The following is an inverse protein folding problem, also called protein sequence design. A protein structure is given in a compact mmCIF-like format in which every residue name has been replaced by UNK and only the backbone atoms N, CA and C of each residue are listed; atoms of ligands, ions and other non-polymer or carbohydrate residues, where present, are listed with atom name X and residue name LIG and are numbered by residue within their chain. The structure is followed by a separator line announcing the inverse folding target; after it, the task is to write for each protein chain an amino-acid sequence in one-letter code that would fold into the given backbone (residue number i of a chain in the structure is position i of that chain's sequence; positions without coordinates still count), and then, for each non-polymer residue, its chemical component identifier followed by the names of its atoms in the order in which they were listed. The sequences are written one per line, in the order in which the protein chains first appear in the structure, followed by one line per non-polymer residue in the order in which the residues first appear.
data_IF_958416314931
#
_entry.id   IF_958416314931
#
_cell.length_a   1.000
_cell.length_b   1.000
_cell.length_c   1.000
_cell.angle_alpha   90.00
_cell.angle_beta   90.00
_cell.angle_gamma   90.00
#
_symmetry.space_group_name_H-M   'P 1'
#
loop_
_entity.id
_entity.type
_entity.pdbx_description
1 polymer ?
#
# COMPACT_ATOMS: atom_id res chain seq x y z
N UNK A 1 -23.86 46.56 7.77
CA UNK A 1 -23.64 45.04 7.75
C UNK A 1 -22.17 44.83 7.41
N UNK A 2 -21.21 44.22 8.49
CA UNK A 2 -19.62 44.21 8.14
C UNK A 2 -19.71 42.50 7.54
N UNK A 3 -19.24 42.31 6.42
CA UNK A 3 -18.27 41.25 6.10
C UNK A 3 -17.75 40.84 6.45
N UNK A 4 -17.87 39.83 7.54
CA UNK A 4 -17.06 39.07 8.13
C UNK A 4 -16.31 38.68 7.16
N UNK A 5 -15.19 38.52 6.76
CA UNK A 5 -14.00 37.55 5.83
C UNK A 5 -13.79 36.44 7.04
N UNK A 6 -14.66 35.24 6.08
CA UNK A 6 -13.94 33.68 6.85
C UNK A 6 -12.79 33.82 6.94
N UNK A 7 -12.07 33.96 7.56
CA UNK A 7 -10.61 33.44 7.79
C UNK A 7 -10.91 31.73 6.85
N UNK A 8 -9.87 31.49 5.85
CA UNK A 8 -9.99 30.01 5.63
C UNK A 8 -9.69 29.46 7.09
N UNK A 9 -10.03 28.87 7.36
CA UNK A 9 -9.57 27.82 8.04
C UNK A 9 -9.06 26.40 7.72
N UNK A 10 -7.74 25.98 7.87
CA UNK A 10 -7.21 24.46 7.23
C UNK A 10 -7.70 23.94 7.87
N UNK A 11 -8.89 23.35 7.23
CA UNK A 11 -9.44 21.93 7.95
C UNK A 11 -9.07 21.05 6.85
N UNK A 12 -8.13 20.04 7.90
CA UNK A 12 -8.24 18.72 6.87
C UNK A 12 -9.00 17.56 7.32
N UNK A 13 -9.95 17.76 6.01
CA UNK A 13 -10.46 16.57 6.73
C UNK A 13 -10.58 15.16 7.10
N UNK A 14 -9.39 14.93 6.77
CA UNK A 14 -8.25 13.44 7.41
C UNK A 14 -8.66 13.58 8.61
N UNK A 15 -8.68 14.31 9.16
CA UNK A 15 -8.80 14.64 11.03
C UNK A 15 -9.96 14.61 11.43
N UNK A 16 -11.08 14.82 10.39
CA UNK A 16 -12.34 14.78 11.07
C UNK A 16 -13.07 13.05 11.17
N UNK A 17 -14.04 13.51 12.32
CA UNK A 17 -14.73 11.91 13.01
C UNK A 17 -15.58 11.96 11.81
N UNK A 18 -15.58 10.27 10.90
CA UNK A 18 -16.42 10.31 10.16
C UNK A 18 -17.96 9.91 10.93
N UNK A 19 -18.95 10.20 10.49
CA UNK A 19 -20.51 9.91 11.01
C UNK A 19 -20.41 8.41 10.63
N UNK A 20 -20.98 7.55 11.76
CA UNK A 20 -21.50 6.62 11.91
C UNK A 20 -22.13 5.97 10.43
N UNK A 21 -23.51 6.95 10.39
CA UNK A 21 -24.46 6.71 9.63
C UNK A 21 -23.75 6.56 8.05
N UNK A 22 -22.37 7.20 7.85
CA UNK A 22 -22.07 7.31 6.88
C UNK A 22 -21.06 6.11 6.56
N UNK A 23 -20.87 4.44 6.96
CA UNK A 23 -20.09 3.55 7.08
C UNK A 23 -20.65 2.88 5.75
N UNK A 24 -19.77 2.69 4.47
CA UNK A 24 -20.23 2.40 3.28
C UNK A 24 -19.41 0.81 2.66
N UNK A 25 -18.75 0.56 4.06
CA UNK A 25 -18.10 -0.54 3.80
C UNK A 25 -18.52 -1.85 4.56
N UNK A 26 -18.96 -3.21 3.79
CA UNK A 26 -19.35 -4.24 4.45
C UNK A 26 -18.23 -5.12 5.28
N UNK A 27 -18.40 -6.02 5.37
CA UNK A 27 -17.11 -7.16 5.85
C UNK A 27 -16.77 -7.84 4.79
N UNK A 28 -17.24 -7.77 3.86
CA UNK A 28 -17.03 -8.26 2.09
C UNK A 28 -16.06 -8.11 1.69
N UNK A 29 -15.97 -6.00 2.02
CA UNK A 29 -15.24 -5.25 1.45
C UNK A 29 -13.95 -5.39 1.55
N UNK A 30 -14.29 -5.09 3.13
CA UNK A 30 -13.04 -5.20 3.66
C UNK A 30 -12.76 -6.76 4.19
N UNK A 31 -13.00 -7.99 3.79
CA UNK A 31 -12.50 -9.04 3.36
C UNK A 31 -11.40 -8.72 2.21
N UNK A 32 -11.94 -8.48 1.27
CA UNK A 32 -11.14 -8.73 -0.21
C UNK A 32 -10.31 -7.46 0.02
N UNK A 33 -10.43 -6.40 0.80
CA UNK A 33 -9.68 -5.15 0.59
C UNK A 33 -8.03 -6.08 1.67
N UNK A 34 -8.76 -6.80 2.48
CA UNK A 34 -7.09 -7.67 3.24
C UNK A 34 -6.56 -8.35 2.36
N UNK A 35 -7.47 -9.42 1.53
CA UNK A 35 -6.94 -10.33 0.41
C UNK A 35 -5.78 -10.05 -0.32
N UNK A 36 -6.45 -8.77 -0.94
CA UNK A 36 -5.36 -8.16 -1.86
C UNK A 36 -4.56 -7.51 -1.03
N UNK A 37 -4.10 -7.10 -0.20
CA UNK A 37 -3.26 -6.84 0.94
C UNK A 37 -2.18 -7.48 1.22
N UNK A 38 -2.73 -9.23 1.87
CA UNK A 38 -1.68 -9.93 1.95
C UNK A 38 -0.99 -10.34 0.84
N UNK A 39 -1.34 -10.59 -0.59
CA UNK A 39 -0.68 -10.66 -1.88
C UNK A 39 0.57 -9.69 -2.03
N UNK A 40 1.64 -9.77 -1.39
CA UNK A 40 2.67 -8.55 -1.68
C UNK A 40 3.76 -9.67 -1.69
N UNK A 41 4.15 -9.44 -2.98
CA UNK A 41 5.68 -9.89 -3.16
C UNK A 41 6.87 -9.91 -1.78
N UNK A 42 6.66 -8.94 -1.25
CA UNK A 42 7.49 -9.28 0.09
C UNK A 42 7.57 -10.22 1.29
N UNK A 43 6.26 -10.08 1.07
CA UNK A 43 5.92 -11.06 2.26
C UNK A 43 5.96 -12.58 1.84
N UNK A 44 6.01 -13.04 0.49
CA UNK A 44 6.53 -14.20 0.24
C UNK A 44 7.66 -14.57 0.09
N UNK A 45 8.20 -13.23 -0.37
CA UNK A 45 10.03 -13.38 0.26
C UNK A 45 10.77 -13.88 1.14
N UNK A 46 9.97 -12.68 2.26
CA UNK A 46 10.13 -13.23 3.92
C UNK A 46 9.63 -14.20 4.05
N UNK A 47 8.85 -15.31 4.17
CA UNK A 47 8.40 -16.64 3.87
C UNK A 47 9.35 -17.87 3.25
N UNK A 48 9.85 -17.14 2.01
CA UNK A 48 10.68 -18.20 1.28
C UNK A 48 12.38 -17.82 1.67
N UNK A 49 12.15 -17.07 2.91
CA UNK A 49 13.69 -16.88 3.00
C UNK A 49 13.85 -17.82 4.34
N UNK A 50 12.71 -17.90 5.04
CA UNK A 50 12.64 -18.93 6.54
C UNK A 50 13.06 -20.18 6.01
N UNK A 51 12.54 -20.94 4.45
CA UNK A 51 12.69 -22.10 4.05
C UNK A 51 14.19 -22.02 3.43
N UNK A 52 14.75 -20.80 2.88
CA UNK A 52 16.42 -21.40 2.04
C UNK A 52 17.18 -20.46 3.05
N UNK A 53 17.17 -19.81 3.71
CA UNK A 53 18.13 -19.16 4.40
C UNK A 53 18.20 -19.74 6.12
N UNK A 54 17.26 -19.45 6.76
CA UNK A 54 17.26 -20.48 8.20
C UNK A 54 17.13 -21.71 8.01
N UNK A 55 16.66 -22.39 7.03
CA UNK A 55 16.43 -23.89 6.71
C UNK A 55 15.24 -24.70 7.83
N UNK A 56 14.33 -23.45 7.92
CA UNK A 56 13.02 -24.15 9.23
C UNK A 56 12.47 -25.19 8.56
N UNK A 57 12.06 -26.03 9.20
CA UNK A 57 10.99 -26.78 9.53
C UNK A 57 9.27 -26.23 8.70
N UNK A 58 8.86 -26.85 8.22
CA UNK A 58 6.97 -26.66 7.61
C UNK A 58 6.89 -26.50 8.93
N UNK A 59 6.62 -27.26 10.00
CA UNK A 59 5.87 -26.98 10.94
C UNK A 59 6.40 -26.60 11.89
N UNK A 60 7.58 -25.75 11.87
CA UNK A 60 7.80 -24.54 12.66
C UNK A 60 6.91 -23.39 12.17
N UNK A 61 7.18 -23.06 10.77
CA UNK A 61 7.29 -21.82 10.11
C UNK A 61 5.67 -21.92 9.96
N UNK A 62 4.48 -22.92 9.81
CA UNK A 62 3.06 -22.89 10.07
C UNK A 62 2.78 -22.77 11.58
N UNK A 63 2.89 -23.07 12.61
CA UNK A 63 2.75 -22.63 13.85
C UNK A 63 3.32 -21.19 14.23
N UNK A 64 4.37 -20.95 13.53
CA UNK A 64 4.62 -19.49 13.61
C UNK A 64 3.82 -18.52 13.47
N UNK A 65 3.16 -18.80 11.92
CA UNK A 65 2.26 -17.98 11.46
C UNK A 65 1.05 -18.03 11.47
N UNK A 66 0.53 -19.01 12.16
CA UNK A 66 -0.80 -19.34 12.69
C UNK A 66 -0.91 -18.39 14.42
N UNK A 67 0.37 -18.73 14.98
CA UNK A 67 0.58 -18.12 16.38
C UNK A 67 0.33 -16.42 15.73
N UNK A 68 1.64 -16.18 14.96
CA UNK A 68 1.58 -14.64 14.98
C UNK A 68 0.49 -13.81 14.73
N UNK A 69 -0.54 -14.63 13.53
CA UNK A 69 -2.28 -14.24 13.01
C UNK A 69 -2.75 -14.04 14.21
N UNK A 70 -2.45 -14.91 15.32
CA UNK A 70 -3.46 -14.78 16.30
C UNK A 70 -2.77 -13.40 17.30
N UNK A 71 -1.91 -13.11 17.22
CA UNK A 71 -1.50 -12.01 17.86
C UNK A 71 -1.86 -10.77 16.89
N UNK A 72 -1.73 -10.75 15.79
CA UNK A 72 -2.23 -9.57 15.22
C UNK A 72 -4.05 -10.10 15.26
N UNK A 73 -4.71 -10.74 15.38
CA UNK A 73 -5.99 -10.46 15.36
C UNK A 73 -6.32 -10.06 16.70
N UNK A 74 -5.55 -9.77 17.87
CA UNK A 74 -6.10 -9.28 18.61
C UNK A 74 -5.45 -7.93 18.71
N UNK A 75 -4.49 -7.89 18.73
CA UNK A 75 -4.07 -6.21 18.08
C UNK A 75 -4.80 -5.15 17.48
N UNK A 76 -5.36 -6.04 16.54
CA UNK A 76 -6.19 -5.06 15.17
C UNK A 76 -7.57 -5.47 15.62
N UNK A 77 -8.06 -6.11 16.87
CA UNK A 77 -9.38 -5.68 17.55
C UNK A 77 -9.17 -4.59 18.53
N UNK A 78 -8.24 -5.02 19.57
CA UNK A 78 -8.25 -3.49 20.64
C UNK A 78 -8.38 -2.11 19.83
N UNK A 79 -7.55 -2.15 18.66
CA UNK A 79 -7.43 -0.63 18.14
C UNK A 79 -8.58 -0.44 17.14
N UNK A 80 -9.23 -1.35 16.21
CA UNK A 80 -9.66 -1.61 15.36
C UNK A 80 -11.32 -0.84 16.06
N UNK A 81 -11.73 -1.66 16.44
CA UNK A 81 -12.66 -1.66 17.70
C UNK A 81 -13.17 -0.20 17.67
N UNK A 82 -12.58 0.55 18.84
CA UNK A 82 -12.20 2.12 19.06
C UNK A 82 -13.04 2.51 17.80
N UNK A 83 -12.21 2.84 17.45
CA UNK A 83 -12.01 3.19 15.54
C UNK A 83 -13.18 3.20 14.96
N UNK A 84 -13.40 2.34 14.84
CA UNK A 84 -14.98 1.93 14.03
C UNK A 84 -15.94 1.96 14.86
N UNK A 85 -15.87 2.13 16.46
CA UNK A 85 -17.27 2.76 16.95
C UNK A 85 -17.40 3.79 16.98
N UNK A 86 -15.96 4.92 16.97
CA UNK A 86 -16.16 7.03 17.15
C UNK A 86 -15.77 7.34 15.54
N UNK A 87 -15.49 6.13 14.48
CA UNK A 87 -15.63 6.75 13.23
C UNK A 87 -13.85 7.45 13.35
N UNK A 88 -12.85 7.13 14.25
CA UNK A 88 -11.71 7.79 14.78
C UNK A 88 -10.85 7.55 13.79
N UNK A 89 -10.01 8.70 13.16
CA UNK A 89 -9.08 8.56 12.29
C UNK A 89 -7.56 8.49 13.51
N UNK A 90 -6.84 7.38 12.91
CA UNK A 90 -5.48 7.19 13.17
C UNK A 90 -5.06 7.97 14.13
N UNK A 91 -4.70 9.00 13.46
CA UNK A 91 -3.61 9.96 14.36
C UNK A 91 -4.88 10.79 15.43
N UNK A 92 -5.73 10.51 15.50
CA UNK A 92 -7.02 11.29 16.40
C UNK A 92 -7.23 10.07 18.14
N UNK A 93 -7.17 9.05 17.51
CA UNK A 93 -7.26 7.68 18.16
C UNK A 93 -5.88 8.01 18.94
N UNK A 94 -5.20 8.28 18.66
CA UNK A 94 -3.33 8.21 19.52
C UNK A 94 -3.36 9.25 20.48
N UNK A 95 -4.01 10.30 19.99
CA UNK A 95 -4.19 11.66 20.96
C UNK A 95 -4.28 11.55 22.14
N UNK A 96 -5.25 10.23 22.29
CA UNK A 96 -6.24 9.74 23.72
C UNK A 96 -5.04 8.88 24.56
N UNK A 97 -4.11 8.20 23.80
CA UNK A 97 -3.03 7.37 24.63
C UNK A 97 -1.62 8.37 24.68
N UNK A 98 -1.38 8.74 24.14
CA UNK A 98 0.06 9.52 23.67
C UNK A 98 -0.16 11.18 23.74
N UNK A 99 -1.35 11.85 23.55
CA UNK A 99 -1.20 13.36 23.89
C UNK A 99 -0.95 13.79 22.70
N UNK A 100 -1.15 15.18 22.22
CA UNK A 100 -1.16 15.75 20.83
C UNK A 100 0.22 15.78 20.05
N UNK A 101 1.80 15.96 20.77
CA UNK A 101 2.83 16.04 20.42
C UNK A 101 3.11 14.38 19.93
N UNK A 102 2.84 13.69 21.00
CA UNK A 102 3.11 11.76 20.39
C UNK A 102 2.31 11.87 19.39
N UNK A 103 0.90 11.65 19.18
CA UNK A 103 -0.05 11.53 17.90
C UNK A 103 0.41 11.85 16.70
N UNK A 104 1.37 13.20 16.79
CA UNK A 104 1.87 13.91 15.63
C UNK A 104 3.29 13.13 15.08
N UNK A 105 4.04 12.79 16.01
CA UNK A 105 5.55 12.45 16.03
C UNK A 105 5.38 10.49 15.06
N UNK A 106 4.12 9.96 15.87
CA UNK A 106 4.14 8.62 15.07
C UNK A 106 2.93 8.78 13.98
N UNK A 107 2.21 10.21 13.65
CA UNK A 107 1.61 10.26 12.68
C UNK A 107 2.69 10.40 11.24
N UNK A 108 3.75 11.61 11.90
CA UNK A 108 4.52 11.77 11.02
C UNK A 108 5.48 10.25 10.69
N UNK A 109 6.12 9.66 11.36
CA UNK A 109 6.60 8.15 11.25
C UNK A 109 6.21 7.13 10.17
N UNK A 110 5.28 7.25 10.22
CA UNK A 110 3.70 6.27 9.64
C UNK A 110 3.77 7.07 8.38
N UNK A 111 3.74 8.53 8.06
CA UNK A 111 3.74 9.00 6.80
C UNK A 111 4.97 8.38 6.06
N UNK A 112 6.10 8.49 6.56
CA UNK A 112 7.88 8.26 6.22
C UNK A 112 7.63 6.53 5.68
N UNK A 113 7.25 6.06 6.55
CA UNK A 113 7.37 4.38 6.69
C UNK A 113 6.35 4.16 5.33
N UNK A 114 5.20 4.86 5.03
CA UNK A 114 4.47 5.15 3.85
C UNK A 114 4.61 4.98 2.56
N UNK A 115 5.76 6.47 2.94
CA UNK A 115 6.40 6.46 1.13
C UNK A 115 7.51 5.81 0.90
N UNK A 116 8.18 5.04 1.95
CA UNK A 116 9.24 4.15 1.62
C UNK A 116 8.29 2.53 0.95
N UNK A 117 7.30 2.64 1.79
CA UNK A 117 6.67 0.99 1.28
C UNK A 117 6.36 1.24 -0.01
N UNK A 118 5.39 2.52 -0.34
CA UNK A 118 4.82 2.81 -1.73
C UNK A 118 5.98 3.07 -2.85
N UNK A 119 7.43 3.59 -2.62
CA UNK A 119 8.57 3.43 -3.36
C UNK A 119 8.87 1.94 -3.63
N UNK A 120 8.78 1.00 -2.87
CA UNK A 120 8.93 -0.28 -2.88
C UNK A 120 8.12 -1.10 -3.57
N UNK A 121 7.11 -0.88 -3.36
CA UNK A 121 5.97 -1.27 -4.30
C UNK A 121 5.91 -1.07 -5.86
N UNK A 122 6.03 -0.04 -6.02
CA UNK A 122 6.19 0.87 -7.40
C UNK A 122 7.59 0.12 -8.07
N UNK A 123 8.28 0.15 -7.47
CA UNK A 123 9.87 -0.80 -8.56
C UNK A 123 9.12 -1.93 -8.50
N UNK A 124 8.43 -2.94 -7.65
CA UNK A 124 8.24 -4.39 -7.83
C UNK A 124 7.02 -4.18 -9.23
N UNK A 125 5.91 -3.38 -9.14
CA UNK A 125 5.02 -2.70 -10.26
C UNK A 125 5.84 -3.06 -11.71
N UNK A 126 6.57 -1.77 -11.68
CA UNK A 126 7.57 -1.43 -12.79
C UNK A 126 8.60 -2.32 -13.62
N UNK A 127 8.97 -3.29 -12.40
CA UNK A 127 9.83 -5.12 -13.14
C UNK A 127 8.70 -5.61 -13.20
N UNK A 128 7.56 -6.06 -12.92
CA UNK A 128 6.49 -6.60 -13.46
C UNK A 128 6.07 -5.83 -15.17
N UNK A 129 6.26 -4.80 -15.47
CA UNK A 129 5.72 -4.18 -15.82
C UNK A 129 7.21 -4.19 -17.74
N UNK A 130 8.30 -4.26 -16.37
CA UNK A 130 9.49 -3.81 -17.57
C UNK A 130 9.60 -5.16 -18.21
N UNK A 131 9.10 -6.39 -17.77
CA UNK A 131 8.91 -7.97 -17.78
C UNK A 131 8.07 -7.86 -19.22
N UNK A 132 7.29 -7.78 -18.30
CA UNK A 132 6.07 -7.84 -19.67
C UNK A 132 6.29 -7.45 -21.05
N UNK A 133 6.94 -5.54 -21.07
CA UNK A 133 7.70 -5.35 -22.10
C UNK A 133 8.33 -5.78 -23.42
N UNK A 134 9.19 -6.42 -22.10
CA UNK A 134 10.39 -7.26 -23.23
C UNK A 134 10.12 -8.39 -23.67
N UNK A 135 8.72 -9.71 -22.56
CA UNK A 135 8.66 -10.60 -23.34
C UNK A 135 7.29 -10.22 -24.76
N UNK A 136 6.95 -8.85 -24.80
CA UNK A 136 5.37 -8.50 -26.03
C UNK A 136 7.20 -8.08 -27.04
N UNK A 137 8.16 -7.47 -26.52
CA UNK A 137 9.16 -7.11 -27.81
C UNK A 137 9.94 -8.24 -28.39
N UNK A 138 10.17 -9.45 -27.71
CA UNK A 138 10.57 -10.86 -27.78
C UNK A 138 9.93 -11.40 -28.98
N UNK A 139 8.69 -11.73 -28.35
CA UNK A 139 7.76 -12.21 -29.43
C UNK A 139 7.52 -11.62 -31.10
N UNK A 140 7.65 -10.36 -31.06
CA UNK A 140 7.83 -9.36 -32.26
C UNK A 140 8.97 -9.88 -33.01
N UNK A 141 10.32 -9.70 -32.56
CA UNK A 141 11.64 -9.70 -33.09
C UNK A 141 12.31 -9.96 -31.89
N UNK A 142 13.34 -10.96 -32.52
CA UNK A 142 14.22 -11.63 -31.26
C UNK A 142 14.91 -10.17 -31.37
N UNK A 143 15.82 -9.87 -32.17
CA UNK A 143 16.67 -9.10 -32.69
C UNK A 143 16.52 -7.66 -31.54
N UNK A 144 15.07 -6.89 -31.61
CA UNK A 144 14.75 -5.82 -31.23
C UNK A 144 16.11 -5.68 -29.57
N UNK A 145 15.66 -6.44 -29.00
CA UNK A 145 16.34 -6.84 -27.60
C UNK A 145 17.93 -6.53 -27.34
N UNK A 146 18.60 -7.09 -28.37
CA UNK A 146 20.00 -6.79 -28.86
C UNK A 146 20.66 -5.39 -29.19
N UNK A 147 19.83 -4.89 -29.73
CA UNK A 147 20.29 -3.39 -29.77
C UNK A 147 21.04 -2.45 -29.02
N UNK A 148 22.17 -1.77 -29.53
CA UNK A 148 22.71 -0.96 -28.12
C UNK A 148 22.19 0.19 -27.49
N UNK A 149 21.21 0.42 -27.99
CA UNK A 149 20.53 1.43 -27.24
C UNK A 149 19.74 1.42 -25.96
N UNK A 150 19.39 -0.63 -26.06
CA UNK A 150 18.85 -1.17 -25.00
C UNK A 150 19.62 -1.37 -24.22
N UNK A 151 21.08 -1.98 -24.45
CA UNK A 151 21.95 -1.81 -23.35
C UNK A 151 22.78 -0.97 -22.71
N UNK A 152 22.41 0.41 -22.76
CA UNK A 152 22.55 1.60 -21.69
C UNK A 152 21.97 1.84 -20.71
N UNK A 153 22.99 1.92 -19.71
CA UNK A 153 22.04 1.58 -17.76
C UNK A 153 22.43 3.22 -17.33
N UNK A 154 21.30 3.49 -17.05
CA UNK A 154 21.73 5.13 -16.52
C UNK A 154 20.84 4.70 -15.27
N UNK A 155 22.16 4.69 -14.14
CA UNK A 155 21.74 4.21 -12.33
C UNK A 155 21.42 2.99 -12.55
N UNK A 156 21.78 2.19 -13.05
CA UNK A 156 21.73 0.84 -12.74
C UNK A 156 20.52 0.08 -13.26
N UNK A 157 19.66 1.42 -14.54
CA UNK A 157 18.12 0.64 -15.16
C UNK A 157 18.61 0.75 -16.68
N UNK A 158 17.86 -0.23 -17.03
CA UNK A 158 17.58 0.25 -18.63
C UNK A 158 16.77 1.36 -19.27
N UNK A 159 16.66 1.72 -20.15
CA UNK A 159 15.71 2.47 -21.29
C UNK A 159 14.01 1.65 -20.87
N UNK A 160 13.84 0.66 -21.07
CA UNK A 160 12.57 -0.17 -20.77
C UNK A 160 12.34 0.02 -19.21
N UNK A 161 13.07 -0.28 -18.52
CA UNK A 161 13.04 0.19 -16.89
C UNK A 161 12.85 1.54 -16.81
N UNK A 162 13.45 2.11 -16.99
CA UNK A 162 12.76 3.96 -16.85
C UNK A 162 11.30 3.87 -17.59
N UNK A 163 10.69 3.89 -18.78
CA UNK A 163 9.94 3.50 -19.46
C UNK A 163 8.80 2.66 -18.50
N UNK A 164 9.03 1.56 -18.14
CA UNK A 164 7.92 0.80 -16.89
C UNK A 164 7.66 1.41 -15.51
N UNK A 165 9.08 2.34 -15.17
CA UNK A 165 8.62 3.07 -14.00
C UNK A 165 7.81 4.37 -14.26
N UNK A 166 8.01 5.20 -15.29
CA UNK A 166 6.86 6.25 -15.75
C UNK A 166 5.25 5.56 -16.04
N UNK A 167 5.12 4.30 -16.91
CA UNK A 167 4.03 3.64 -17.10
C UNK A 167 3.32 3.08 -15.64
N UNK A 168 3.82 2.62 -14.51
CA UNK A 168 3.54 2.68 -13.04
C UNK A 168 3.28 3.94 -12.36
N UNK A 169 4.07 5.07 -12.52
CA UNK A 169 3.60 6.05 -11.96
C UNK A 169 2.52 7.30 -12.76
N UNK A 170 2.28 6.66 -13.56
CA UNK A 170 0.86 7.22 -14.45
C UNK A 170 -0.13 6.60 -14.03
N UNK A 171 -0.06 4.96 -14.03
CA UNK A 171 -1.25 4.31 -13.64
C UNK A 171 -1.71 4.22 -12.18
N UNK A 172 -0.22 4.44 -11.45
CA UNK A 172 -0.96 4.65 -9.69
C UNK A 172 -1.34 6.29 -9.90
N UNK A 173 -1.07 6.98 -10.29
CA UNK A 173 -1.74 8.45 -10.30
C UNK A 173 -3.04 8.59 -10.95
N UNK A 174 -3.27 7.93 -12.02
CA UNK A 174 -4.65 7.73 -12.00
C UNK A 174 -5.45 6.86 -11.61
N UNK A 175 -5.10 6.00 -10.71
CA UNK A 175 -6.19 4.92 -9.99
C UNK A 175 -6.67 5.90 -8.48
N UNK A 176 -5.26 6.39 -8.17
CA UNK A 176 -5.44 7.13 -7.08
C UNK A 176 -6.65 8.77 -7.16
N UNK A 177 -6.64 9.44 -8.41
CA UNK A 177 -7.31 10.55 -8.94
C UNK A 177 -8.50 9.95 -9.08
N UNK A 178 -8.71 8.75 -9.57
CA UNK A 178 -10.31 8.32 -9.87
C UNK A 178 -11.35 8.07 -8.54
N UNK A 179 -10.54 7.75 -7.53
CA UNK A 179 -11.20 8.00 -6.14
C UNK A 179 -11.42 6.31 -5.62
N UNK A 180 -11.79 6.46 -4.59
CA UNK A 180 -11.90 4.97 -3.09
C UNK A 180 -13.11 4.66 -3.60
N UNK A 181 -14.23 5.08 -4.58
CA UNK A 181 -15.16 4.31 -4.97
C UNK A 181 -15.13 3.18 -5.83
N UNK A 182 -13.98 3.78 -6.82
CA UNK A 182 -13.55 2.79 -8.44
C UNK A 182 -12.91 1.55 -7.44
N UNK A 183 -11.90 2.15 -6.82
CA UNK A 183 -10.60 1.54 -6.55
C UNK A 183 -11.92 0.45 -5.46
N UNK A 184 -12.82 0.76 -4.74
CA UNK A 184 -13.30 -0.62 -4.24
C UNK A 184 -14.05 -1.24 -4.78
N UNK A 185 -14.65 -0.53 -6.27
CA UNK A 185 -14.98 -1.93 -7.62
C UNK A 185 -14.27 -2.61 -7.91
N UNK A 186 -12.95 -2.05 -8.21
CA UNK A 186 -12.23 -3.51 -8.59
C UNK A 186 -11.51 -3.90 -7.63
N UNK A 187 -11.41 -3.73 -6.47
CA UNK A 187 -11.34 -4.87 -5.29
C UNK A 187 -11.71 -5.98 -5.00
N UNK A 188 -13.27 -5.77 -5.15
CA UNK A 188 -13.91 -6.45 -5.01
C UNK A 188 -14.33 -7.07 -6.62
N UNK A 189 -14.01 -7.04 -7.51
CA UNK A 189 -14.07 -7.52 -8.84
C UNK A 189 -13.29 -8.64 -8.64
N UNK A 190 -12.15 -9.32 -7.68
CA UNK A 190 -11.29 -10.37 -7.44
C UNK A 190 -12.25 -10.89 -6.37
#
# INVERSE_FOLDING_TARGET
MSQQKTKKTLINWDLVTVNPNNKTWDWKDLFCFWGVNIQSVIGFSLIASLYLIYNLNTAVVLFGTILGTFFVYIFCNLIGKPSQKFGLPFVVLLRSSLGFRGAQFFGLLRSIVGIFMFGIQTYFLSKAIGFLIRVLMYSVDNSILQKEILLVFFIGLNIIDWAAILISIILQTYLFSVGMNYNKKLINVY
#
